data_IF_160762233830
#
_entry.id   IF_160762233830
#
_cell.length_a   1.000
_cell.length_b   1.000
_cell.length_c   1.000
_cell.angle_alpha   90.00
_cell.angle_beta   90.00
_cell.angle_gamma   90.00
#
_symmetry.space_group_name_H-M   'P 1'
#
loop_
_entity.id
_entity.type
_entity.pdbx_description
1 polymer ?
2 non-polymer ?
3 non-polymer ?
4 water ?
#
# COMPACT_ATOMS: atom_id res chain seq x y z
N UNK A 1 -29.08 20.35 15.16
CA UNK A 1 -28.91 18.92 15.17
C UNK A 1 -27.44 18.60 15.22
N UNK A 2 -26.97 18.28 16.41
CA UNK A 2 -25.58 17.88 16.62
C UNK A 2 -25.43 16.43 16.22
N UNK A 3 -24.45 16.14 15.34
CA UNK A 3 -24.19 14.80 14.82
C UNK A 3 -22.68 14.54 14.73
N UNK A 4 -22.28 13.27 14.77
CA UNK A 4 -20.85 12.94 14.68
C UNK A 4 -20.58 11.45 14.62
N UNK A 5 -19.29 11.04 14.57
CA UNK A 5 -18.95 9.60 14.43
C UNK A 5 -18.91 8.78 15.75
N UNK A 6 -20.09 8.45 16.24
CA UNK A 6 -20.22 7.68 17.46
C UNK A 6 -20.67 8.52 18.62
N UNK A 7 -21.31 7.86 19.61
CA UNK A 7 -21.77 8.54 20.80
C UNK A 7 -20.53 9.13 21.47
N UNK A 8 -20.63 10.40 21.81
CA UNK A 8 -19.57 11.18 22.45
C UNK A 8 -18.85 12.12 21.50
N UNK A 9 -19.17 12.05 20.20
CA UNK A 9 -18.44 12.89 19.23
C UNK A 9 -19.39 13.74 18.40
N UNK A 10 -19.18 15.08 18.34
CA UNK A 10 -20.05 15.95 17.52
C UNK A 10 -19.23 16.74 16.50
N UNK A 11 -19.60 16.69 15.20
CA UNK A 11 -18.88 17.53 14.23
C UNK A 11 -19.21 19.01 14.42
N UNK A 12 -18.18 19.82 14.62
CA UNK A 12 -18.34 21.24 14.80
C UNK A 12 -18.22 22.04 13.49
N UNK A 13 -17.27 21.64 12.64
CA UNK A 13 -16.92 22.37 11.39
C UNK A 13 -16.10 21.45 10.49
N UNK A 14 -16.30 21.48 9.15
CA UNK A 14 -15.55 20.61 8.25
C UNK A 14 -15.10 21.37 7.03
N UNK A 15 -14.05 20.88 6.39
CA UNK A 15 -13.46 21.44 5.15
C UNK A 15 -13.16 20.28 4.24
N UNK A 16 -13.52 20.41 2.95
CA UNK A 16 -13.26 19.32 2.02
C UNK A 16 -12.12 19.75 1.12
N UNK A 17 -11.04 18.95 1.06
CA UNK A 17 -9.85 19.27 0.25
C UNK A 17 -10.16 18.97 -1.23
N UNK A 18 -9.38 19.54 -2.15
CA UNK A 18 -9.62 19.38 -3.60
C UNK A 18 -9.77 17.94 -4.07
N UNK A 19 -8.93 17.02 -3.56
CA UNK A 19 -9.03 15.64 -3.96
C UNK A 19 -10.02 14.86 -3.09
N UNK A 20 -10.90 15.57 -2.38
CA UNK A 20 -12.04 14.95 -1.74
C UNK A 20 -11.96 14.51 -0.31
N UNK A 21 -10.78 14.62 0.34
CA UNK A 21 -10.67 14.22 1.78
C UNK A 21 -11.42 15.25 2.64
N UNK A 22 -12.09 14.81 3.73
CA UNK A 22 -12.86 15.73 4.56
C UNK A 22 -12.13 15.84 5.90
N UNK A 23 -11.86 17.05 6.34
CA UNK A 23 -11.23 17.28 7.66
C UNK A 23 -12.33 17.81 8.58
N UNK A 24 -12.55 17.16 9.73
CA UNK A 24 -13.67 17.60 10.56
C UNK A 24 -13.24 17.90 11.98
N UNK A 25 -13.51 19.10 12.48
CA UNK A 25 -13.25 19.46 13.88
C UNK A 25 -14.34 18.83 14.67
N UNK A 26 -13.98 18.02 15.71
CA UNK A 26 -14.97 17.20 16.39
C UNK A 26 -14.95 17.43 17.88
N UNK A 27 -16.11 17.84 18.47
CA UNK A 27 -16.27 17.99 19.93
C UNK A 27 -16.25 16.57 20.42
N UNK A 28 -15.37 16.24 21.40
CA UNK A 28 -15.13 14.85 21.77
C UNK A 28 -15.12 14.57 23.25
N UNK A 29 -15.71 13.45 23.62
CA UNK A 29 -15.61 12.93 24.99
C UNK A 29 -14.53 11.85 24.87
N UNK A 30 -13.27 12.19 25.18
CA UNK A 30 -12.17 11.23 25.03
C UNK A 30 -12.42 9.86 25.76
N UNK A 31 -13.17 9.86 26.86
CA UNK A 31 -13.50 8.63 27.58
C UNK A 31 -14.35 7.66 26.72
N UNK A 32 -15.00 8.22 25.67
CA UNK A 32 -15.80 7.44 24.72
C UNK A 32 -15.00 6.98 23.53
N UNK A 33 -13.64 7.01 23.60
CA UNK A 33 -12.81 6.58 22.47
C UNK A 33 -13.19 5.16 21.97
N UNK A 34 -13.72 4.31 22.87
CA UNK A 34 -14.19 2.97 22.50
C UNK A 34 -15.34 2.96 21.50
N UNK A 35 -16.21 3.98 21.57
CA UNK A 35 -17.40 4.15 20.71
C UNK A 35 -17.07 4.88 19.39
N UNK A 36 -15.93 5.58 19.32
CA UNK A 36 -15.58 6.33 18.14
C UNK A 36 -15.57 5.53 16.88
N UNK A 37 -16.46 5.94 15.94
CA UNK A 37 -16.60 5.29 14.64
C UNK A 37 -15.62 5.87 13.64
N UNK A 38 -14.32 5.76 13.96
CA UNK A 38 -13.22 6.20 13.11
C UNK A 38 -12.31 4.95 13.15
N UNK A 39 -11.72 4.55 12.03
CA UNK A 39 -10.95 3.30 11.89
C UNK A 39 -9.55 3.28 12.55
N UNK A 40 -8.92 4.44 12.63
CA UNK A 40 -7.61 4.60 13.26
C UNK A 40 -7.58 5.73 14.27
N UNK A 41 -6.91 5.51 15.40
CA UNK A 41 -6.80 6.51 16.45
C UNK A 41 -5.33 6.75 16.66
N UNK A 42 -4.93 8.01 16.60
CA UNK A 42 -3.53 8.38 16.84
C UNK A 42 -3.35 8.50 18.34
N UNK A 43 -2.19 7.98 18.83
CA UNK A 43 -1.80 8.04 20.22
C UNK A 43 -0.45 8.80 20.27
N UNK A 44 -0.48 10.12 20.54
CA UNK A 44 0.79 10.86 20.63
C UNK A 44 1.47 10.46 21.94
N UNK A 45 2.71 10.02 21.82
CA UNK A 45 3.40 9.47 22.99
C UNK A 45 4.88 9.82 22.89
N UNK A 46 5.65 9.12 23.67
CA UNK A 46 7.10 9.27 23.79
C UNK A 46 7.76 8.02 23.22
N UNK A 47 9.11 8.01 23.21
CA UNK A 47 9.93 6.93 22.67
C UNK A 47 9.56 5.59 23.31
N UNK A 48 9.18 5.62 24.59
CA UNK A 48 8.81 4.45 25.38
C UNK A 48 7.41 3.91 25.12
N UNK A 49 6.59 4.63 24.35
CA UNK A 49 5.19 4.28 24.05
C UNK A 49 4.41 4.14 25.37
N UNK A 50 4.50 5.16 26.23
CA UNK A 50 3.78 5.18 27.50
C UNK A 50 2.34 5.66 27.30
N UNK A 51 1.46 5.33 28.25
CA UNK A 51 0.03 5.60 28.20
C UNK A 51 -0.41 6.69 29.18
N UNK A 52 -0.01 7.92 28.87
CA UNK A 52 -0.37 9.08 29.66
C UNK A 52 -1.33 9.94 28.86
N UNK A 53 -1.86 10.98 29.50
CA UNK A 53 -2.82 11.91 28.94
C UNK A 53 -4.15 11.20 28.73
N UNK A 54 -5.20 12.00 28.53
CA UNK A 54 -6.55 11.48 28.36
C UNK A 54 -6.61 10.33 27.36
N UNK A 55 -5.93 10.44 26.20
CA UNK A 55 -5.99 9.40 25.19
C UNK A 55 -5.33 8.10 25.65
N UNK A 56 -4.12 8.18 26.24
CA UNK A 56 -3.40 7.02 26.74
C UNK A 56 -4.21 6.29 27.79
N UNK A 57 -4.79 7.04 28.75
CA UNK A 57 -5.66 6.47 29.79
C UNK A 57 -6.95 5.91 29.22
N UNK A 58 -7.54 6.57 28.20
CA UNK A 58 -8.79 6.04 27.62
C UNK A 58 -8.53 4.77 26.84
N UNK A 59 -7.39 4.70 26.11
CA UNK A 59 -7.02 3.48 25.40
C UNK A 59 -6.68 2.36 26.37
N UNK A 60 -6.04 2.71 27.50
CA UNK A 60 -5.66 1.76 28.52
C UNK A 60 -6.90 1.14 29.17
N UNK A 61 -7.87 1.99 29.60
CA UNK A 61 -9.11 1.60 30.24
C UNK A 61 -10.02 0.77 29.35
N UNK A 62 -10.09 1.11 28.06
CA UNK A 62 -10.92 0.36 27.12
C UNK A 62 -10.25 -0.95 26.70
N UNK A 63 -8.93 -0.91 26.57
CA UNK A 63 -8.12 -2.03 26.10
C UNK A 63 -7.96 -3.24 26.99
N UNK A 64 -7.85 -3.00 28.29
CA UNK A 64 -7.64 -4.06 29.28
C UNK A 64 -6.31 -4.75 29.14
N UNK A 65 -6.25 -6.02 29.58
CA UNK A 65 -5.06 -6.87 29.59
C UNK A 65 -4.48 -7.09 28.20
N UNK A 66 -5.37 -7.27 27.21
CA UNK A 66 -5.05 -7.49 25.82
C UNK A 66 -4.30 -6.31 25.22
N UNK A 67 -4.70 -5.07 25.57
CA UNK A 67 -4.01 -3.86 25.07
C UNK A 67 -2.64 -3.71 25.72
N UNK A 68 -2.56 -3.83 27.09
CA UNK A 68 -1.28 -3.75 27.82
C UNK A 68 -0.26 -4.71 27.24
N UNK A 69 -0.72 -5.92 26.87
CA UNK A 69 0.08 -6.96 26.24
C UNK A 69 0.55 -6.59 24.85
N UNK A 70 -0.34 -5.98 24.05
CA UNK A 70 0.01 -5.57 22.68
C UNK A 70 1.07 -4.43 22.67
N UNK A 71 0.93 -3.45 23.59
CA UNK A 71 1.88 -2.32 23.71
C UNK A 71 3.26 -2.85 24.16
N UNK A 72 3.27 -3.73 25.19
CA UNK A 72 4.47 -4.39 25.73
C UNK A 72 5.21 -5.15 24.61
N UNK A 73 4.46 -5.89 23.76
CA UNK A 73 5.04 -6.61 22.64
C UNK A 73 5.58 -5.69 21.57
N UNK A 74 4.89 -4.57 21.30
CA UNK A 74 5.33 -3.59 20.29
C UNK A 74 6.59 -2.87 20.76
N UNK A 75 6.70 -2.57 22.07
CA UNK A 75 7.92 -1.94 22.63
C UNK A 75 9.10 -2.90 22.39
N UNK A 76 8.93 -4.18 22.76
CA UNK A 76 9.95 -5.21 22.57
C UNK A 76 10.35 -5.38 21.09
N UNK A 77 9.36 -5.48 20.18
CA UNK A 77 9.60 -5.72 18.75
C UNK A 77 9.98 -4.51 17.88
N UNK A 78 9.53 -3.29 18.24
CA UNK A 78 9.77 -2.11 17.41
C UNK A 78 10.37 -0.92 18.15
N UNK A 79 10.34 -0.97 19.47
CA UNK A 79 10.82 0.11 20.32
C UNK A 79 12.31 0.19 20.61
N UNK A 80 12.75 1.36 21.13
CA UNK A 80 11.92 2.56 21.37
C UNK A 80 11.64 3.27 20.05
N UNK A 81 10.58 4.08 20.03
CA UNK A 81 10.23 4.84 18.84
C UNK A 81 11.17 6.02 18.66
N UNK A 82 11.60 6.24 17.43
CA UNK A 82 12.45 7.37 17.05
C UNK A 82 11.55 8.60 17.02
N UNK A 83 12.14 9.83 17.03
CA UNK A 83 11.36 11.06 16.94
C UNK A 83 10.63 11.04 15.59
N UNK A 84 9.33 11.43 15.61
CA UNK A 84 8.40 11.45 14.48
C UNK A 84 8.02 10.05 13.94
N UNK A 85 8.48 8.95 14.57
CA UNK A 85 8.11 7.60 14.12
C UNK A 85 6.72 7.19 14.58
N UNK A 86 5.99 6.46 13.72
CA UNK A 86 4.67 5.90 14.03
C UNK A 86 4.69 4.36 13.99
N UNK A 87 4.01 3.71 14.93
CA UNK A 87 3.93 2.24 14.98
C UNK A 87 2.51 1.85 15.37
N UNK A 88 1.99 0.75 14.82
CA UNK A 88 0.59 0.36 14.99
C UNK A 88 0.36 -0.89 15.86
N UNK A 89 -0.72 -0.85 16.63
CA UNK A 89 -1.18 -1.96 17.46
C UNK A 89 -2.66 -2.20 17.19
N UNK A 90 -3.02 -3.48 17.03
CA UNK A 90 -4.39 -3.90 16.80
C UNK A 90 -5.19 -3.50 18.04
N UNK A 91 -6.39 -2.95 17.83
CA UNK A 91 -7.25 -2.44 18.89
C UNK A 91 -7.87 -3.51 19.79
N UNK A 92 -8.20 -3.10 21.02
CA UNK A 92 -8.86 -3.91 22.02
C UNK A 92 -9.89 -3.04 22.69
N UNK A 93 -11.14 -3.46 22.62
CA UNK A 93 -12.26 -2.74 23.23
C UNK A 93 -12.67 -1.46 22.53
N UNK A 94 -12.29 -1.29 21.24
CA UNK A 94 -12.66 -0.10 20.46
C UNK A 94 -13.39 -0.47 19.18
N UNK A 95 -14.15 0.51 18.61
CA UNK A 95 -14.78 0.36 17.31
C UNK A 95 -13.70 0.54 16.24
N UNK A 96 -12.64 1.31 16.58
CA UNK A 96 -11.50 1.52 15.70
C UNK A 96 -10.78 0.20 15.56
N UNK A 97 -10.13 0.01 14.45
CA UNK A 97 -9.40 -1.21 14.19
C UNK A 97 -7.96 -1.15 14.73
N UNK A 98 -7.30 0.02 14.64
CA UNK A 98 -5.90 0.13 15.06
C UNK A 98 -5.63 1.42 15.83
N UNK A 99 -4.60 1.36 16.69
CA UNK A 99 -4.06 2.50 17.42
C UNK A 99 -2.75 2.78 16.71
N UNK A 100 -2.51 4.04 16.30
CA UNK A 100 -1.29 4.45 15.61
C UNK A 100 -0.48 5.28 16.65
N UNK A 101 0.50 4.65 17.28
CA UNK A 101 1.34 5.31 18.27
C UNK A 101 2.39 6.16 17.57
N UNK A 102 2.62 7.42 18.01
CA UNK A 102 3.65 8.23 17.36
C UNK A 102 4.46 8.95 18.41
N UNK A 103 5.77 9.11 18.15
CA UNK A 103 6.62 9.82 19.10
C UNK A 103 6.69 11.25 18.65
N UNK A 104 5.95 12.10 19.32
CA UNK A 104 5.89 13.51 18.94
C UNK A 104 7.17 14.29 19.40
N UNK A 105 7.67 15.26 18.58
CA UNK A 105 8.87 16.01 19.01
C UNK A 105 8.56 16.98 20.15
N UNK A 106 9.59 17.35 20.92
CA UNK A 106 9.42 18.30 22.04
C UNK A 106 9.58 19.70 21.50
N UNK A 107 8.74 20.63 21.94
CA UNK A 107 8.82 22.04 21.53
C UNK A 107 10.17 22.60 22.01
N UNK A 108 10.80 23.41 21.19
CA UNK A 108 12.09 24.01 21.55
C UNK A 108 13.29 23.22 21.06
N UNK A 109 13.05 22.01 20.55
CA UNK A 109 14.09 21.18 19.95
C UNK A 109 14.35 21.64 18.53
N UNK A 110 15.58 21.38 18.03
CA UNK A 110 16.03 21.76 16.69
C UNK A 110 15.02 21.29 15.61
N UNK A 111 14.46 22.25 14.87
CA UNK A 111 13.53 22.00 13.75
C UNK A 111 12.26 21.25 14.22
N UNK A 112 11.86 21.44 15.49
CA UNK A 112 10.69 20.74 16.04
C UNK A 112 9.42 20.91 15.16
N UNK A 113 9.24 22.09 14.53
CA UNK A 113 8.08 22.33 13.64
C UNK A 113 8.15 21.38 12.42
N UNK A 114 9.33 21.21 11.80
CA UNK A 114 9.46 20.28 10.68
C UNK A 114 9.30 18.82 11.12
N UNK A 115 9.78 18.49 12.32
CA UNK A 115 9.64 17.16 12.88
C UNK A 115 8.14 16.85 13.18
N UNK A 116 7.36 17.87 13.61
CA UNK A 116 5.90 17.72 13.88
C UNK A 116 5.25 17.43 12.53
N UNK A 117 5.62 18.19 11.49
CA UNK A 117 5.14 17.93 10.12
C UNK A 117 5.40 16.46 9.73
N UNK A 118 6.62 15.91 9.96
CA UNK A 118 6.97 14.53 9.65
C UNK A 118 6.19 13.54 10.48
N UNK A 119 5.92 13.90 11.75
CA UNK A 119 5.16 13.04 12.62
C UNK A 119 3.75 12.85 12.03
N UNK A 120 3.10 13.94 11.67
CA UNK A 120 1.72 13.91 11.18
C UNK A 120 1.69 13.09 9.87
N UNK A 121 2.71 13.24 9.02
CA UNK A 121 2.76 12.51 7.74
C UNK A 121 2.97 11.04 7.99
N UNK A 122 3.80 10.67 8.99
CA UNK A 122 3.99 9.26 9.37
C UNK A 122 2.73 8.58 9.92
N UNK A 123 1.88 9.29 10.69
CA UNK A 123 0.61 8.80 11.21
C UNK A 123 -0.34 8.45 10.07
N UNK A 124 -0.46 9.38 9.10
CA UNK A 124 -1.32 9.22 7.92
C UNK A 124 -0.79 8.02 7.15
N UNK A 125 0.55 7.92 6.98
CA UNK A 125 1.17 6.78 6.29
C UNK A 125 0.88 5.46 7.00
N UNK A 126 0.98 5.40 8.34
CA UNK A 126 0.62 4.22 9.11
C UNK A 126 -0.85 3.78 8.93
N UNK A 127 -1.81 4.74 8.87
CA UNK A 127 -3.26 4.50 8.69
C UNK A 127 -3.55 3.89 7.30
N UNK A 128 -3.01 4.53 6.26
CA UNK A 128 -3.16 4.06 4.86
C UNK A 128 -2.59 2.68 4.66
N UNK A 129 -1.48 2.38 5.36
CA UNK A 129 -0.83 1.09 5.25
C UNK A 129 -1.66 -0.04 5.85
N UNK A 130 -2.77 0.30 6.60
CA UNK A 130 -3.75 -0.68 7.09
C UNK A 130 -5.06 -0.53 6.28
N UNK A 131 -5.00 0.27 5.19
CA UNK A 131 -6.10 0.62 4.30
C UNK A 131 -7.26 1.26 5.02
N UNK A 132 -6.96 2.04 6.06
CA UNK A 132 -7.99 2.71 6.84
C UNK A 132 -8.67 3.84 6.06
N UNK A 133 -9.98 3.97 6.20
CA UNK A 133 -10.69 5.02 5.48
C UNK A 133 -10.81 6.33 6.28
N UNK A 134 -10.54 6.25 7.58
CA UNK A 134 -10.65 7.39 8.45
C UNK A 134 -9.63 7.31 9.57
N UNK A 135 -9.19 8.48 10.03
CA UNK A 135 -8.20 8.56 11.12
C UNK A 135 -8.54 9.74 12.03
N UNK A 136 -8.33 9.56 13.36
CA UNK A 136 -8.60 10.64 14.29
C UNK A 136 -7.32 11.09 15.03
N UNK A 137 -7.13 12.38 15.11
CA UNK A 137 -5.99 12.95 15.88
C UNK A 137 -6.54 13.54 17.18
N UNK A 138 -6.03 13.04 18.32
CA UNK A 138 -6.49 13.56 19.63
C UNK A 138 -5.74 14.84 19.98
N UNK A 139 -6.14 15.50 21.08
CA UNK A 139 -5.45 16.74 21.43
C UNK A 139 -3.96 16.59 21.60
N UNK A 140 -3.27 17.56 21.07
CA UNK A 140 -1.83 17.62 21.13
C UNK A 140 -1.39 17.85 22.61
N UNK A 141 -0.43 17.04 23.15
CA UNK A 141 -0.01 17.19 24.57
C UNK A 141 0.31 18.62 24.97
N UNK A 142 -0.03 18.98 26.22
CA UNK A 142 0.05 20.35 26.71
C UNK A 142 0.78 20.57 28.07
N UNK A 143 1.90 19.88 28.26
CA UNK A 143 2.74 20.03 29.46
C UNK A 143 3.53 21.33 29.48
N UNK A 144 4.65 21.34 30.22
CA UNK A 144 5.52 22.51 30.34
C UNK A 144 6.26 22.79 29.03
N UNK A 145 6.36 24.07 28.61
CA UNK A 145 7.03 24.48 27.37
C UNK A 145 6.62 23.60 26.18
N UNK A 146 5.32 23.36 26.05
CA UNK A 146 4.81 22.54 24.95
C UNK A 146 4.58 23.39 23.72
N UNK A 147 4.22 22.76 22.59
CA UNK A 147 4.00 23.51 21.38
C UNK A 147 2.88 24.57 21.56
N UNK A 148 3.08 25.85 21.14
CA UNK A 148 1.98 26.82 21.13
C UNK A 148 0.82 26.27 20.28
N UNK A 149 -0.44 26.42 20.76
CA UNK A 149 -1.60 25.87 20.03
C UNK A 149 -1.71 26.30 18.56
N UNK A 150 -1.56 27.60 18.26
CA UNK A 150 -1.61 28.16 16.92
C UNK A 150 -0.59 27.51 15.97
N UNK A 151 0.66 27.29 16.47
CA UNK A 151 1.75 26.65 15.74
C UNK A 151 1.45 25.18 15.44
N UNK A 152 1.02 24.43 16.46
CA UNK A 152 0.68 23.02 16.31
C UNK A 152 -0.47 22.87 15.29
N UNK A 153 -1.51 23.70 15.38
CA UNK A 153 -2.63 23.61 14.42
C UNK A 153 -2.20 23.97 12.98
N UNK A 154 -1.40 25.04 12.81
CA UNK A 154 -0.89 25.48 11.51
C UNK A 154 -0.06 24.35 10.87
N UNK A 155 0.89 23.78 11.63
CA UNK A 155 1.76 22.73 11.14
C UNK A 155 0.98 21.45 10.79
N UNK A 156 0.08 21.01 11.68
CA UNK A 156 -0.69 19.78 11.42
C UNK A 156 -1.50 19.94 10.12
N UNK A 157 -2.22 21.06 9.96
CA UNK A 157 -3.07 21.23 8.78
C UNK A 157 -2.25 21.32 7.50
N UNK A 158 -1.05 21.92 7.58
CA UNK A 158 -0.10 21.97 6.47
C UNK A 158 0.38 20.57 6.08
N UNK A 159 0.73 19.75 7.06
CA UNK A 159 1.20 18.39 6.88
C UNK A 159 0.14 17.55 6.20
N UNK A 160 -1.13 17.68 6.68
CA UNK A 160 -2.21 16.88 6.12
C UNK A 160 -2.41 17.20 4.65
N UNK A 161 -2.57 18.49 4.32
CA UNK A 161 -2.77 18.88 2.92
C UNK A 161 -1.64 18.36 2.04
N UNK A 162 -0.38 18.56 2.46
CA UNK A 162 0.81 18.10 1.75
C UNK A 162 0.83 16.59 1.52
N UNK A 163 0.47 15.83 2.52
CA UNK A 163 0.43 14.39 2.39
C UNK A 163 -0.53 14.01 1.27
N UNK A 164 -1.76 14.58 1.28
CA UNK A 164 -2.77 14.24 0.28
C UNK A 164 -2.43 14.78 -1.10
N UNK A 165 -1.71 15.91 -1.19
CA UNK A 165 -1.21 16.41 -2.50
C UNK A 165 -0.21 15.43 -3.13
N UNK A 166 0.53 14.68 -2.30
CA UNK A 166 1.58 13.74 -2.71
C UNK A 166 1.11 12.33 -3.00
N UNK A 167 -0.20 12.08 -2.81
CA UNK A 167 -0.80 10.76 -3.02
C UNK A 167 -1.93 10.82 -4.02
N UNK A 168 -2.12 9.74 -4.78
CA UNK A 168 -3.30 9.68 -5.65
C UNK A 168 -3.97 8.37 -5.37
N UNK A 169 -3.58 7.68 -4.30
CA UNK A 169 -4.14 6.37 -4.00
C UNK A 169 -4.47 6.07 -2.53
N UNK A 170 -4.17 7.00 -1.60
CA UNK A 170 -4.44 6.79 -0.14
C UNK A 170 -5.90 6.41 0.16
N UNK A 171 -6.11 5.40 1.02
CA UNK A 171 -7.42 4.94 1.43
C UNK A 171 -8.16 5.92 2.32
N UNK A 172 -7.41 6.86 2.98
CA UNK A 172 -8.02 7.84 3.90
C UNK A 172 -8.94 8.85 3.23
N UNK A 173 -10.21 8.95 3.71
CA UNK A 173 -11.20 9.90 3.18
C UNK A 173 -11.64 10.95 4.19
N UNK A 174 -11.47 10.64 5.50
CA UNK A 174 -11.90 11.52 6.56
C UNK A 174 -10.82 11.63 7.60
N UNK A 175 -10.50 12.84 7.98
CA UNK A 175 -9.57 13.08 9.10
C UNK A 175 -10.33 13.88 10.16
N UNK A 176 -10.36 13.37 11.41
CA UNK A 176 -11.06 14.08 12.48
C UNK A 176 -10.06 14.65 13.46
N UNK A 177 -10.33 15.84 13.97
CA UNK A 177 -9.45 16.40 15.03
C UNK A 177 -10.35 16.38 16.26
N UNK A 178 -10.01 15.56 17.27
CA UNK A 178 -10.79 15.46 18.52
C UNK A 178 -10.37 16.60 19.44
N UNK A 179 -11.36 17.44 19.78
CA UNK A 179 -11.09 18.61 20.62
C UNK A 179 -12.27 18.80 21.64
N UNK A 180 -12.01 19.46 22.75
CA UNK A 180 -13.09 19.78 23.71
C UNK A 180 -12.92 21.15 24.35
N UNK A 181 -11.73 21.72 24.24
CA UNK A 181 -11.45 23.05 24.78
C UNK A 181 -11.89 24.18 23.84
N UNK A 182 -12.67 25.15 24.36
CA UNK A 182 -13.19 26.25 23.52
C UNK A 182 -12.08 27.03 22.78
N UNK A 183 -10.98 27.38 23.47
CA UNK A 183 -9.88 28.07 22.80
C UNK A 183 -9.20 27.21 21.69
N UNK A 184 -8.93 25.94 21.96
CA UNK A 184 -8.34 25.01 20.96
C UNK A 184 -9.24 24.93 19.72
N UNK A 185 -10.56 24.82 19.94
CA UNK A 185 -11.55 24.78 18.88
C UNK A 185 -11.47 26.04 18.01
N UNK A 186 -11.46 27.22 18.65
CA UNK A 186 -11.37 28.49 17.91
C UNK A 186 -10.14 28.58 17.04
N UNK A 187 -9.00 28.11 17.59
CA UNK A 187 -7.70 28.11 16.89
C UNK A 187 -7.76 27.25 15.64
N UNK A 188 -8.33 26.03 15.73
CA UNK A 188 -8.47 25.17 14.56
C UNK A 188 -9.40 25.76 13.56
N UNK A 189 -10.49 26.42 14.04
CA UNK A 189 -11.41 27.10 13.14
C UNK A 189 -10.68 28.20 12.32
N UNK A 190 -9.91 29.06 13.00
CA UNK A 190 -9.12 30.14 12.38
C UNK A 190 -8.12 29.57 11.38
N UNK A 191 -7.40 28.50 11.78
CA UNK A 191 -6.41 27.89 10.91
C UNK A 191 -7.00 27.17 9.71
N UNK A 192 -8.13 26.46 9.88
CA UNK A 192 -8.75 25.75 8.75
C UNK A 192 -9.28 26.72 7.71
N UNK A 193 -9.69 27.93 8.14
CA UNK A 193 -10.25 28.97 7.26
C UNK A 193 -9.28 29.32 6.11
N UNK A 194 -7.98 29.15 6.35
CA UNK A 194 -6.90 29.47 5.41
C UNK A 194 -6.63 28.39 4.33
N UNK A 195 -7.18 27.19 4.50
CA UNK A 195 -7.00 26.07 3.57
C UNK A 195 -7.77 26.23 2.24
N UNK A 196 -7.32 25.52 1.18
CA UNK A 196 -7.99 25.49 -0.13
C UNK A 196 -9.02 24.38 -0.01
N UNK A 197 -10.24 24.73 0.45
CA UNK A 197 -11.25 23.73 0.73
C UNK A 197 -12.71 24.18 0.52
N UNK A 198 -13.65 23.18 0.50
CA UNK A 198 -15.11 23.26 0.33
C UNK A 198 -15.54 23.71 -1.08
N UNK B 6 15.33 -2.87 -17.18
CA UNK B 6 16.36 -1.89 -16.82
C UNK B 6 16.73 -0.97 -17.96
N UNK B 7 17.93 -1.16 -18.54
CA UNK B 7 18.43 -0.33 -19.65
C UNK B 7 17.67 -0.61 -20.94
N UNK B 8 17.22 0.49 -21.56
CA UNK B 8 16.43 0.47 -22.78
C UNK B 8 14.94 0.39 -22.49
N UNK B 9 14.59 0.25 -21.19
CA UNK B 9 13.24 0.12 -20.66
C UNK B 9 12.90 1.36 -19.83
N UNK B 10 11.82 2.05 -20.18
CA UNK B 10 11.43 3.24 -19.41
C UNK B 10 10.31 2.87 -18.45
N UNK B 11 10.39 3.33 -17.20
CA UNK B 11 9.29 3.13 -16.28
C UNK B 11 8.26 4.20 -16.65
N UNK B 12 7.02 3.80 -16.91
CA UNK B 12 5.95 4.72 -17.32
C UNK B 12 5.14 5.23 -16.14
N UNK B 13 4.77 4.31 -15.24
CA UNK B 13 3.91 4.60 -14.10
C UNK B 13 4.11 3.50 -13.06
N UNK B 14 3.90 3.85 -11.79
CA UNK B 14 4.06 2.90 -10.69
C UNK B 14 3.16 3.21 -9.53
N UNK B 15 2.75 2.14 -8.81
CA UNK B 15 1.93 2.15 -7.60
C UNK B 15 2.71 1.44 -6.49
N UNK B 16 2.97 2.15 -5.37
CA UNK B 16 3.66 1.58 -4.21
C UNK B 16 2.61 1.02 -3.27
N UNK B 17 2.47 -0.31 -3.21
CA UNK B 17 1.50 -1.00 -2.37
C UNK B 17 1.75 -0.77 -0.88
N UNK B 18 0.71 -0.97 -0.05
CA UNK B 18 0.70 -0.72 1.39
C UNK B 18 1.77 -1.52 2.16
N UNK B 19 2.08 -2.77 1.71
CA UNK B 19 3.07 -3.61 2.39
C UNK B 19 4.50 -3.52 1.79
N UNK B 20 4.77 -2.48 0.99
CA UNK B 20 6.09 -2.19 0.44
C UNK B 20 6.39 -2.61 -0.98
N UNK B 21 5.53 -3.44 -1.58
CA UNK B 21 5.76 -3.93 -2.96
C UNK B 21 5.42 -2.84 -3.97
N UNK B 22 6.20 -2.76 -5.04
CA UNK B 22 5.96 -1.75 -6.08
C UNK B 22 5.50 -2.43 -7.37
N UNK B 23 4.40 -1.90 -7.96
CA UNK B 23 3.85 -2.34 -9.26
C UNK B 23 4.26 -1.29 -10.28
N UNK B 24 5.00 -1.68 -11.32
CA UNK B 24 5.49 -0.73 -12.31
C UNK B 24 5.19 -1.09 -13.75
N UNK B 25 4.61 -0.14 -14.51
CA UNK B 25 4.37 -0.34 -15.95
C UNK B 25 5.61 0.13 -16.65
N UNK B 26 6.16 -0.70 -17.52
CA UNK B 26 7.39 -0.46 -18.25
C UNK B 26 7.18 -0.53 -19.74
N UNK B 27 7.80 0.41 -20.48
CA UNK B 27 7.77 0.47 -21.93
C UNK B 27 8.87 -0.44 -22.36
N UNK B 28 8.51 -1.52 -23.05
CA UNK B 28 9.47 -2.51 -23.45
C UNK B 28 9.59 -2.69 -24.94
N UNK B 29 10.84 -2.78 -25.40
CA UNK B 29 11.21 -3.13 -26.76
C UNK B 29 11.50 -4.64 -26.62
N UNK B 30 10.56 -5.50 -27.10
CA UNK B 30 10.58 -6.98 -27.04
C UNK B 30 11.98 -7.60 -27.20
N UNK B 31 12.70 -7.18 -28.25
CA UNK B 31 14.02 -7.68 -28.61
C UNK B 31 15.13 -7.32 -27.60
N UNK B 32 14.85 -6.41 -26.65
CA UNK B 32 15.80 -6.01 -25.61
C UNK B 32 15.53 -6.79 -24.27
N UNK B 33 14.69 -7.85 -24.31
CA UNK B 33 14.28 -8.65 -23.14
C UNK B 33 15.48 -9.17 -22.28
N UNK B 34 16.59 -9.49 -22.94
CA UNK B 34 17.78 -10.00 -22.26
C UNK B 34 18.49 -8.96 -21.40
N UNK B 35 18.24 -7.67 -21.66
CA UNK B 35 18.87 -6.57 -20.94
C UNK B 35 18.06 -6.09 -19.75
N UNK B 36 16.80 -6.54 -19.62
CA UNK B 36 15.89 -6.11 -18.55
C UNK B 36 16.34 -6.52 -17.16
N UNK B 37 16.54 -5.52 -16.29
CA UNK B 37 16.99 -5.66 -14.91
C UNK B 37 15.88 -6.10 -13.95
N UNK B 38 15.43 -7.35 -14.12
CA UNK B 38 14.41 -8.01 -13.29
C UNK B 38 14.94 -9.44 -13.02
N UNK B 39 14.54 -10.11 -11.92
CA UNK B 39 15.05 -11.46 -11.58
C UNK B 39 14.32 -12.63 -12.20
N UNK B 40 13.02 -12.46 -12.46
CA UNK B 40 12.20 -13.49 -13.08
C UNK B 40 11.37 -12.92 -14.22
N UNK B 41 11.35 -13.62 -15.37
CA UNK B 41 10.53 -13.15 -16.52
C UNK B 41 9.44 -14.18 -16.76
N UNK B 42 8.16 -13.77 -16.73
CA UNK B 42 7.09 -14.73 -16.99
C UNK B 42 6.98 -14.96 -18.50
N UNK B 43 6.80 -16.22 -18.89
CA UNK B 43 6.67 -16.60 -20.29
C UNK B 43 5.33 -17.32 -20.46
N UNK B 44 4.24 -16.62 -20.85
CA UNK B 44 2.94 -17.30 -21.00
C UNK B 44 3.03 -18.20 -22.23
N UNK B 45 2.70 -19.47 -22.06
CA UNK B 45 2.86 -20.42 -23.15
C UNK B 45 1.78 -21.51 -23.08
N UNK B 46 2.04 -22.68 -23.67
CA UNK B 46 1.08 -23.78 -23.68
C UNK B 46 1.53 -24.91 -22.74
N UNK B 47 0.86 -26.08 -22.84
CA UNK B 47 1.16 -27.31 -22.10
C UNK B 47 2.56 -27.83 -22.49
N UNK B 48 2.94 -27.65 -23.76
CA UNK B 48 4.20 -28.09 -24.37
C UNK B 48 5.34 -27.11 -24.14
N UNK B 49 5.03 -25.90 -23.61
CA UNK B 49 6.02 -24.85 -23.31
C UNK B 49 6.76 -24.39 -24.60
N UNK B 50 6.01 -24.07 -25.69
CA UNK B 50 6.66 -23.63 -26.93
C UNK B 50 7.17 -22.19 -26.85
N UNK B 51 8.12 -21.84 -27.74
CA UNK B 51 8.72 -20.49 -27.82
C UNK B 51 8.34 -19.85 -29.16
N UNK B 52 7.24 -20.34 -29.75
CA UNK B 52 6.70 -19.91 -31.05
C UNK B 52 6.19 -18.46 -31.09
N UNK B 53 5.87 -17.87 -29.93
CA UNK B 53 5.33 -16.51 -29.85
C UNK B 53 6.42 -15.44 -29.64
N UNK B 54 6.03 -14.15 -29.74
CA UNK B 54 6.89 -12.95 -29.62
C UNK B 54 7.86 -13.01 -28.42
N UNK B 55 7.30 -13.17 -27.19
CA UNK B 55 8.04 -13.28 -25.94
C UNK B 55 9.02 -14.48 -26.01
N UNK B 56 8.50 -15.63 -26.47
CA UNK B 56 9.26 -16.87 -26.62
C UNK B 56 10.47 -16.72 -27.51
N UNK B 57 10.27 -16.16 -28.71
CA UNK B 57 11.31 -15.90 -29.71
C UNK B 57 12.37 -14.97 -29.14
N UNK B 58 11.95 -13.89 -28.45
CA UNK B 58 12.87 -12.92 -27.87
C UNK B 58 13.73 -13.57 -26.78
N UNK B 59 13.13 -14.44 -25.93
CA UNK B 59 13.85 -15.13 -24.86
C UNK B 59 14.86 -16.14 -25.45
N UNK B 60 14.40 -16.95 -26.43
CA UNK B 60 15.22 -17.95 -27.13
C UNK B 60 16.45 -17.28 -27.78
N UNK B 61 16.23 -16.17 -28.51
CA UNK B 61 17.32 -15.43 -29.16
C UNK B 61 18.35 -14.90 -28.16
N UNK B 62 17.89 -14.25 -27.07
CA UNK B 62 18.76 -13.67 -26.05
C UNK B 62 19.56 -14.72 -25.27
N UNK B 63 18.97 -15.89 -25.06
CA UNK B 63 19.58 -16.98 -24.31
C UNK B 63 20.45 -17.93 -25.10
N UNK B 64 20.28 -17.94 -26.43
CA UNK B 64 21.02 -18.82 -27.35
C UNK B 64 20.71 -20.29 -27.15
N UNK B 65 21.64 -21.15 -27.60
CA UNK B 65 21.59 -22.63 -27.55
C UNK B 65 21.35 -23.19 -26.14
N UNK B 66 22.02 -22.60 -25.13
CA UNK B 66 21.95 -22.99 -23.72
C UNK B 66 20.52 -22.87 -23.18
N UNK B 67 19.84 -21.75 -23.53
CA UNK B 67 18.45 -21.55 -23.11
C UNK B 67 17.50 -22.58 -23.76
N UNK B 68 17.68 -22.81 -25.07
CA UNK B 68 16.85 -23.78 -25.81
C UNK B 68 17.02 -25.20 -25.23
N UNK B 69 18.26 -25.57 -24.88
CA UNK B 69 18.58 -26.86 -24.29
C UNK B 69 17.94 -26.99 -22.90
N UNK B 70 17.95 -25.89 -22.10
CA UNK B 70 17.36 -25.82 -20.75
C UNK B 70 15.84 -26.10 -20.77
N UNK B 71 15.10 -25.47 -21.71
CA UNK B 71 13.64 -25.65 -21.80
C UNK B 71 13.29 -27.08 -22.28
N UNK B 72 14.06 -27.65 -23.23
CA UNK B 72 13.85 -29.03 -23.75
C UNK B 72 13.91 -30.03 -22.58
N UNK B 73 14.89 -29.85 -21.67
CA UNK B 73 15.08 -30.68 -20.48
C UNK B 73 13.89 -30.56 -19.52
N UNK B 74 13.35 -29.33 -19.35
CA UNK B 74 12.19 -29.08 -18.49
C UNK B 74 10.91 -29.72 -19.06
N UNK B 75 10.73 -29.68 -20.39
CA UNK B 75 9.58 -30.25 -21.08
C UNK B 75 9.36 -31.74 -20.72
N UNK B 76 10.46 -32.52 -20.66
CA UNK B 76 10.43 -33.95 -20.32
C UNK B 76 10.43 -34.19 -18.81
N UNK B 77 11.28 -33.47 -18.04
CA UNK B 77 11.38 -33.61 -16.59
C UNK B 77 10.09 -33.20 -15.86
N UNK B 78 9.55 -32.00 -16.16
CA UNK B 78 8.31 -31.49 -15.56
C UNK B 78 7.08 -32.21 -16.12
N UNK B 79 7.17 -32.64 -17.37
CA UNK B 79 6.10 -33.35 -18.08
C UNK B 79 5.11 -32.40 -18.72
N UNK B 80 3.82 -32.79 -18.86
CA UNK B 80 2.85 -31.84 -19.46
C UNK B 80 2.39 -30.79 -18.45
N UNK B 81 2.49 -29.49 -18.84
CA UNK B 81 2.05 -28.37 -17.99
C UNK B 81 0.54 -28.30 -18.00
N UNK B 82 -0.09 -28.46 -16.84
CA UNK B 82 -1.55 -28.38 -16.70
C UNK B 82 -1.99 -26.88 -16.76
N UNK B 83 -3.28 -26.62 -17.07
CA UNK B 83 -3.85 -25.26 -17.13
C UNK B 83 -3.63 -24.58 -15.77
N UNK B 84 -3.07 -23.34 -15.79
CA UNK B 84 -2.74 -22.48 -14.64
C UNK B 84 -1.41 -22.83 -13.95
N UNK B 85 -0.75 -23.93 -14.36
CA UNK B 85 0.51 -24.37 -13.77
C UNK B 85 1.70 -23.58 -14.28
N UNK B 86 2.66 -23.33 -13.39
CA UNK B 86 3.90 -22.64 -13.66
C UNK B 86 5.12 -23.56 -13.44
N UNK B 87 6.16 -23.38 -14.25
CA UNK B 87 7.42 -24.13 -14.21
C UNK B 87 8.56 -23.16 -14.44
N UNK B 88 9.71 -23.42 -13.82
CA UNK B 88 10.86 -22.52 -13.89
C UNK B 88 12.04 -23.09 -14.71
N UNK B 89 12.78 -22.20 -15.41
CA UNK B 89 14.00 -22.51 -16.18
C UNK B 89 15.02 -21.42 -15.93
N UNK B 90 16.29 -21.81 -15.69
CA UNK B 90 17.38 -20.83 -15.49
C UNK B 90 17.64 -20.12 -16.83
N UNK B 91 17.99 -18.82 -16.79
CA UNK B 91 18.18 -18.01 -18.00
C UNK B 91 19.55 -17.34 -18.11
N UNK B 92 20.61 -18.14 -18.32
CA UNK B 92 21.97 -17.61 -18.46
C UNK B 92 22.08 -16.74 -19.72
N UNK B 93 22.81 -15.63 -19.61
CA UNK B 93 22.97 -14.68 -20.71
C UNK B 93 21.98 -13.53 -20.67
N UNK B 94 20.89 -13.70 -19.91
CA UNK B 94 19.84 -12.69 -19.69
C UNK B 94 20.13 -12.05 -18.33
N UNK B 95 19.61 -10.82 -18.08
CA UNK B 95 19.81 -10.16 -16.80
C UNK B 95 18.95 -10.84 -15.72
N UNK B 96 17.85 -11.50 -16.15
CA UNK B 96 16.94 -12.26 -15.29
C UNK B 96 17.61 -13.55 -14.86
N UNK B 97 17.37 -13.98 -13.62
CA UNK B 97 17.91 -15.22 -13.06
C UNK B 97 17.18 -16.41 -13.68
N UNK B 98 15.83 -16.29 -13.81
CA UNK B 98 14.97 -17.34 -14.33
C UNK B 98 13.88 -16.78 -15.20
N UNK B 99 13.23 -17.69 -15.92
CA UNK B 99 12.08 -17.47 -16.77
C UNK B 99 11.03 -18.38 -16.14
N UNK B 100 9.84 -17.86 -15.86
CA UNK B 100 8.74 -18.60 -15.28
C UNK B 100 7.70 -18.90 -16.36
N UNK B 101 7.72 -20.12 -16.89
CA UNK B 101 6.80 -20.57 -17.92
C UNK B 101 5.45 -20.86 -17.28
N UNK B 102 4.33 -20.48 -17.91
CA UNK B 102 3.02 -20.82 -17.38
C UNK B 102 2.02 -21.14 -18.46
N UNK B 103 1.15 -22.12 -18.18
CA UNK B 103 0.11 -22.53 -19.12
C UNK B 103 -1.13 -21.68 -18.86
N UNK B 104 -1.28 -20.65 -19.68
CA UNK B 104 -2.38 -19.69 -19.57
C UNK B 104 -3.68 -20.29 -20.10
N UNK B 105 -4.82 -20.14 -19.37
CA UNK B 105 -6.08 -20.68 -19.88
C UNK B 105 -6.56 -19.95 -21.14
N UNK B 106 -7.37 -20.64 -21.93
CA UNK B 106 -7.92 -20.00 -23.12
C UNK B 106 -9.15 -19.23 -22.65
N UNK B 107 -9.47 -18.12 -23.31
CA UNK B 107 -10.63 -17.33 -22.94
C UNK B 107 -11.87 -17.95 -23.60
N UNK B 108 -12.99 -17.91 -22.91
CA UNK B 108 -14.25 -18.39 -23.47
C UNK B 108 -15.20 -18.97 -22.46
N UNK B 109 -14.76 -20.02 -21.76
CA UNK B 109 -15.50 -20.75 -20.74
C UNK B 109 -15.87 -19.90 -19.52
N UNK B 110 -16.84 -20.39 -18.72
CA UNK B 110 -17.40 -19.73 -17.53
C UNK B 110 -16.39 -19.42 -16.41
N UNK B 111 -15.31 -20.21 -16.30
CA UNK B 111 -14.33 -20.07 -15.24
C UNK B 111 -12.92 -19.64 -15.73
N UNK B 112 -12.80 -19.13 -16.98
CA UNK B 112 -11.50 -18.70 -17.53
C UNK B 112 -10.86 -17.58 -16.71
N UNK B 113 -11.68 -16.67 -16.12
CA UNK B 113 -11.18 -15.57 -15.27
C UNK B 113 -10.57 -16.08 -13.98
N UNK B 114 -11.20 -17.10 -13.36
CA UNK B 114 -10.69 -17.73 -12.14
C UNK B 114 -9.41 -18.51 -12.43
N UNK B 115 -9.37 -19.22 -13.58
CA UNK B 115 -8.17 -19.95 -14.02
C UNK B 115 -7.04 -18.97 -14.29
N UNK B 116 -7.34 -17.79 -14.88
CA UNK B 116 -6.30 -16.79 -15.10
C UNK B 116 -5.73 -16.33 -13.77
N UNK B 117 -6.60 -16.09 -12.78
CA UNK B 117 -6.21 -15.65 -11.44
C UNK B 117 -5.24 -16.69 -10.83
N UNK B 118 -5.58 -17.99 -10.95
CA UNK B 118 -4.74 -19.08 -10.44
C UNK B 118 -3.37 -19.11 -11.12
N UNK B 119 -3.32 -18.87 -12.46
CA UNK B 119 -2.09 -18.82 -13.25
C UNK B 119 -1.19 -17.75 -12.68
N UNK B 120 -1.74 -16.52 -12.47
CA UNK B 120 -1.00 -15.38 -11.93
C UNK B 120 -0.47 -15.71 -10.53
N UNK B 121 -1.32 -16.32 -9.69
CA UNK B 121 -0.98 -16.70 -8.33
C UNK B 121 0.13 -17.72 -8.34
N UNK B 122 0.09 -18.68 -9.29
CA UNK B 122 1.12 -19.71 -9.45
C UNK B 122 2.46 -19.15 -9.94
N UNK B 123 2.44 -18.09 -10.79
CA UNK B 123 3.70 -17.43 -11.22
C UNK B 123 4.36 -16.77 -10.02
N UNK B 124 3.55 -16.10 -9.19
CA UNK B 124 4.04 -15.42 -8.01
C UNK B 124 4.63 -16.44 -7.01
N UNK B 125 3.92 -17.57 -6.77
CA UNK B 125 4.40 -18.65 -5.90
C UNK B 125 5.73 -19.21 -6.41
N UNK B 126 5.84 -19.47 -7.75
CA UNK B 126 7.08 -19.97 -8.38
C UNK B 126 8.26 -19.00 -8.19
N UNK B 127 8.01 -17.67 -8.31
CA UNK B 127 9.06 -16.67 -8.09
C UNK B 127 9.47 -16.65 -6.62
N UNK B 128 8.47 -16.71 -5.72
CA UNK B 128 8.71 -16.71 -4.27
C UNK B 128 9.51 -17.92 -3.80
N UNK B 129 9.25 -19.09 -4.42
CA UNK B 129 9.96 -20.33 -4.07
C UNK B 129 11.45 -20.24 -4.44
N UNK B 130 11.82 -19.41 -5.46
CA UNK B 130 13.21 -19.18 -5.85
C UNK B 130 13.79 -17.94 -5.18
N UNK B 131 13.02 -17.35 -4.22
CA UNK B 131 13.37 -16.15 -3.44
C UNK B 131 13.69 -14.98 -4.36
N UNK B 132 12.91 -14.83 -5.46
CA UNK B 132 13.15 -13.77 -6.41
C UNK B 132 12.64 -12.44 -5.84
N UNK B 133 13.41 -11.36 -6.05
CA UNK B 133 13.14 -10.02 -5.53
C UNK B 133 12.26 -9.20 -6.48
N UNK B 134 12.24 -9.58 -7.75
CA UNK B 134 11.45 -8.90 -8.76
C UNK B 134 10.97 -9.88 -9.82
N UNK B 135 9.84 -9.58 -10.47
CA UNK B 135 9.25 -10.44 -11.52
C UNK B 135 8.57 -9.56 -12.56
N UNK B 136 8.65 -9.98 -13.82
CA UNK B 136 8.01 -9.21 -14.90
C UNK B 136 7.05 -10.07 -15.66
N UNK B 137 5.89 -9.49 -16.01
CA UNK B 137 4.87 -10.15 -16.82
C UNK B 137 4.87 -9.41 -18.16
N UNK B 138 5.09 -10.13 -19.27
CA UNK B 138 4.98 -9.47 -20.57
C UNK B 138 3.51 -9.49 -21.02
N UNK B 139 3.17 -8.95 -22.21
CA UNK B 139 1.78 -9.06 -22.69
C UNK B 139 1.34 -10.51 -22.90
N UNK B 140 0.08 -10.76 -22.61
CA UNK B 140 -0.55 -12.05 -22.79
C UNK B 140 -0.93 -12.20 -24.28
N UNK B 141 -1.20 -13.43 -24.79
CA UNK B 141 -1.63 -13.57 -26.19
C UNK B 141 -2.93 -12.77 -26.44
N UNK B 142 -3.10 -12.26 -27.67
CA UNK B 142 -4.23 -11.47 -28.13
C UNK B 142 -4.87 -12.16 -29.36
N UNK B 143 -6.17 -11.92 -29.56
CA UNK B 143 -6.93 -12.50 -30.67
C UNK B 143 -7.97 -13.49 -30.19
N UNK B 144 -8.41 -14.41 -31.07
CA UNK B 144 -9.43 -15.42 -30.76
C UNK B 144 -9.00 -16.31 -29.63
N UNK B 145 -9.95 -16.58 -28.71
CA UNK B 145 -9.76 -17.41 -27.52
C UNK B 145 -8.67 -16.88 -26.59
N UNK B 146 -8.35 -15.58 -26.72
CA UNK B 146 -7.41 -14.88 -25.85
C UNK B 146 -8.20 -13.88 -25.04
N UNK B 147 -7.64 -13.45 -23.90
CA UNK B 147 -8.36 -12.49 -23.07
C UNK B 147 -8.37 -11.09 -23.66
N UNK B 148 -9.52 -10.40 -23.58
CA UNK B 148 -9.57 -8.98 -23.95
C UNK B 148 -8.59 -8.23 -23.03
N UNK B 149 -7.93 -7.18 -23.51
CA UNK B 149 -6.95 -6.46 -22.70
C UNK B 149 -7.46 -6.05 -21.33
N UNK B 150 -8.66 -5.49 -21.27
CA UNK B 150 -9.23 -5.01 -20.01
C UNK B 150 -9.40 -6.15 -19.03
N UNK B 151 -9.92 -7.29 -19.52
CA UNK B 151 -10.10 -8.45 -18.65
C UNK B 151 -8.75 -8.96 -18.12
N UNK B 152 -7.77 -9.12 -19.00
CA UNK B 152 -6.43 -9.55 -18.61
C UNK B 152 -5.86 -8.61 -17.53
N UNK B 153 -5.93 -7.27 -17.76
CA UNK B 153 -5.47 -6.25 -16.82
C UNK B 153 -6.18 -6.30 -15.46
N UNK B 154 -7.51 -6.31 -15.44
CA UNK B 154 -8.31 -6.37 -14.22
C UNK B 154 -7.97 -7.64 -13.41
N UNK B 155 -8.02 -8.81 -14.06
CA UNK B 155 -7.75 -10.08 -13.38
C UNK B 155 -6.32 -10.15 -12.81
N UNK B 156 -5.30 -9.77 -13.62
CA UNK B 156 -3.89 -9.78 -13.27
C UNK B 156 -3.59 -8.86 -12.08
N UNK B 157 -4.07 -7.61 -12.12
CA UNK B 157 -3.82 -6.64 -11.05
C UNK B 157 -4.50 -7.03 -9.77
N UNK B 158 -5.74 -7.56 -9.86
CA UNK B 158 -6.54 -8.06 -8.73
C UNK B 158 -5.85 -9.26 -8.07
N UNK B 159 -5.33 -10.21 -8.86
CA UNK B 159 -4.59 -11.36 -8.31
C UNK B 159 -3.29 -10.92 -7.59
N UNK B 160 -2.50 -10.03 -8.20
CA UNK B 160 -1.22 -9.55 -7.64
C UNK B 160 -1.40 -8.74 -6.37
N UNK B 161 -2.29 -7.73 -6.39
CA UNK B 161 -2.50 -6.85 -5.23
C UNK B 161 -3.01 -7.63 -4.05
N UNK B 162 -3.92 -8.61 -4.27
CA UNK B 162 -4.49 -9.48 -3.22
C UNK B 162 -3.42 -10.34 -2.60
N UNK B 163 -2.50 -10.85 -3.44
CA UNK B 163 -1.41 -11.68 -3.02
C UNK B 163 -0.48 -10.84 -2.11
N UNK B 164 -0.07 -9.65 -2.55
CA UNK B 164 0.83 -8.74 -1.82
C UNK B 164 0.25 -7.96 -0.64
N UNK B 165 -1.07 -7.70 -0.61
CA UNK B 165 -1.70 -6.97 0.50
C UNK B 165 -1.97 -7.95 1.66
N UNK B 166 -2.03 -9.27 1.36
CA UNK B 166 -2.29 -10.35 2.33
C UNK B 166 -1.12 -10.55 3.31
N UNK B 167 0.13 -10.46 2.81
CA UNK B 167 1.34 -10.69 3.57
C UNK B 167 2.57 -10.00 2.97
N UNK B 168 3.45 -9.49 3.84
CA UNK B 168 4.72 -8.87 3.48
C UNK B 168 5.85 -9.93 3.55
N UNK B 169 5.50 -11.15 4.01
CA UNK B 169 6.40 -12.30 4.13
C UNK B 169 6.54 -13.01 2.78
N UNK B 170 7.21 -12.32 1.85
CA UNK B 170 7.47 -12.70 0.46
C UNK B 170 8.68 -11.91 0.01
N UNK B 171 9.54 -12.58 -0.75
CA UNK B 171 10.78 -12.02 -1.29
C UNK B 171 10.52 -10.97 -2.37
N UNK B 172 9.35 -11.02 -3.04
CA UNK B 172 9.04 -10.12 -4.16
C UNK B 172 8.78 -8.69 -3.72
N UNK B 173 9.62 -7.74 -4.18
CA UNK B 173 9.45 -6.33 -3.84
C UNK B 173 9.04 -5.48 -5.06
N UNK B 174 9.25 -6.00 -6.27
CA UNK B 174 8.92 -5.30 -7.51
C UNK B 174 8.31 -6.22 -8.54
N UNK B 175 7.16 -5.81 -9.07
CA UNK B 175 6.52 -6.53 -10.18
C UNK B 175 6.44 -5.54 -11.33
N UNK B 176 6.93 -5.93 -12.51
CA UNK B 176 6.93 -5.10 -13.70
C UNK B 176 5.97 -5.67 -14.72
N UNK B 177 5.23 -4.77 -15.37
CA UNK B 177 4.29 -5.11 -16.43
C UNK B 177 4.87 -4.53 -17.66
N UNK B 178 5.39 -5.41 -18.50
CA UNK B 178 6.04 -5.05 -19.76
C UNK B 178 4.94 -4.86 -20.77
N UNK B 179 4.83 -3.64 -21.28
CA UNK B 179 3.79 -3.23 -22.21
C UNK B 179 4.40 -2.55 -23.41
N UNK B 180 3.80 -2.76 -24.57
CA UNK B 180 4.32 -2.23 -25.82
C UNK B 180 3.44 -1.12 -26.39
N UNK B 181 2.17 -1.42 -26.64
CA UNK B 181 1.22 -0.49 -27.26
C UNK B 181 0.54 0.49 -26.27
N UNK B 182 0.18 1.69 -26.79
CA UNK B 182 -0.48 2.75 -26.02
C UNK B 182 -1.79 2.34 -25.41
N UNK B 183 -2.64 1.63 -26.16
CA UNK B 183 -3.94 1.21 -25.64
C UNK B 183 -3.76 0.33 -24.40
N UNK B 184 -2.86 -0.69 -24.48
CA UNK B 184 -2.60 -1.55 -23.30
C UNK B 184 -2.12 -0.70 -22.13
N UNK B 185 -1.23 0.29 -22.38
CA UNK B 185 -0.72 1.18 -21.34
C UNK B 185 -1.86 1.91 -20.68
N UNK B 186 -2.74 2.52 -21.49
CA UNK B 186 -3.87 3.24 -20.94
C UNK B 186 -4.76 2.33 -20.12
N UNK B 187 -5.08 1.13 -20.62
CA UNK B 187 -5.94 0.17 -19.89
C UNK B 187 -5.36 -0.17 -18.50
N UNK B 188 -4.06 -0.51 -18.46
CA UNK B 188 -3.37 -0.87 -17.21
C UNK B 188 -3.30 0.34 -16.25
N UNK B 189 -3.06 1.57 -16.78
CA UNK B 189 -3.04 2.81 -15.97
C UNK B 189 -4.42 3.04 -15.34
N UNK B 190 -5.49 2.84 -16.14
CA UNK B 190 -6.87 2.98 -15.67
C UNK B 190 -7.23 1.94 -14.60
N UNK B 191 -6.75 0.70 -14.76
CA UNK B 191 -7.04 -0.35 -13.77
C UNK B 191 -6.21 -0.15 -12.49
N UNK B 192 -4.95 0.25 -12.62
CA UNK B 192 -4.12 0.52 -11.44
C UNK B 192 -4.63 1.67 -10.57
N UNK B 193 -5.29 2.69 -11.17
CA UNK B 193 -5.87 3.84 -10.44
C UNK B 193 -6.91 3.46 -9.42
N UNK B 194 -7.46 2.23 -9.51
CA UNK B 194 -8.47 1.71 -8.56
C UNK B 194 -7.86 1.13 -7.26
N UNK B 195 -6.64 0.62 -7.32
CA UNK B 195 -5.97 -0.03 -6.17
C UNK B 195 -5.64 0.92 -5.01
N UNK B 196 -5.79 0.43 -3.76
CA UNK B 196 -5.38 1.18 -2.57
C UNK B 196 -3.86 1.08 -2.56
N UNK B 197 -3.17 2.23 -2.30
CA UNK B 197 -1.70 2.30 -2.28
C UNK B 197 -1.22 3.48 -1.43
N UNK B 198 0.05 3.86 -1.58
CA UNK B 198 0.66 4.95 -0.85
C UNK B 198 0.49 6.24 -1.67
#
# INVERSE_FOLDING_TARGET
AGMGPGDGFTILSSKSLVLGQKLSLTQSDISHIGSMRVEGIVHPTTAEIDLKEDIGKALEKAGGKEFLETVKELRKSQGPLEVAEAAVSQSSGLAAKFVIHCHIPQWGSDKCEEQLEETIKNCLSAAEDKKLKSVAFPPFPSGRNCFPKQTAAQVTLKAISAHFDDSSASSLKNVYFLLFDSESIGIYVQEMAKLDAK
AGMGPGDGFTILSSKSLVLGQKLSLTQSDISHIGSMRVEGIVHPTTAEIDLKEDIGKALEKAGGKEFLETVKELRKSQGPLEVAEAAVSQSSGLAAKFVIHCHIPQWGSDKCEEQLEETIKNCLSAAEDKKLKSVAFPPFPSGRNCFPKQTAAQVTLKAISAHFDDSSASSLKNVYFLLFDSESIGIYVQEMAKLDAK
#
